data_IF_290230536679
#
_entry.id   IF_290230536679
#
_cell.length_a   1.000
_cell.length_b   1.000
_cell.length_c   1.000
_cell.angle_alpha   90.00
_cell.angle_beta   90.00
_cell.angle_gamma   90.00
#
_symmetry.space_group_name_H-M   'P 1'
#
loop_
_entity.id
_entity.type
_entity.pdbx_description
1 polymer ?
#
# COMPACT_ATOMS: atom_id res chain seq x y z
N UNK A 1 14.41 16.48 -6.47
CA UNK A 1 13.08 15.27 -6.48
C UNK A 1 14.05 14.30 -6.94
N UNK A 2 14.03 13.55 -6.23
CA UNK A 2 14.73 12.30 -6.27
C UNK A 2 14.14 10.61 -7.06
N UNK A 3 13.73 11.47 -8.54
CA UNK A 3 13.21 9.91 -9.06
C UNK A 3 11.57 10.65 -9.17
N UNK A 4 10.74 9.29 -9.41
CA UNK A 4 9.19 9.37 -10.08
C UNK A 4 8.39 10.78 -9.32
N UNK A 5 7.51 11.20 -9.95
CA UNK A 5 6.17 11.62 -8.80
C UNK A 5 5.46 10.42 -8.71
N UNK A 6 5.66 10.02 -7.36
CA UNK A 6 4.45 9.05 -6.97
C UNK A 6 3.98 9.72 -5.44
N UNK A 7 2.58 9.72 -5.67
CA UNK A 7 1.51 10.55 -5.30
C UNK A 7 1.10 10.11 -3.77
N UNK A 8 0.71 10.48 -2.95
CA UNK A 8 0.13 10.11 -1.09
C UNK A 8 1.29 9.40 -0.59
N UNK A 9 2.63 9.95 -1.07
CA UNK A 9 3.82 9.65 -0.06
C UNK A 9 4.46 8.41 -0.10
N UNK A 10 4.42 7.82 -1.61
CA UNK A 10 4.55 6.34 -1.64
C UNK A 10 6.24 6.69 -2.37
N UNK A 11 6.29 7.53 -2.55
CA UNK A 11 8.10 7.35 -2.84
C UNK A 11 8.97 7.94 -1.64
N UNK A 12 9.53 7.08 -1.20
CA UNK A 12 10.55 7.36 0.28
C UNK A 12 11.99 7.43 -0.43
N UNK A 13 12.18 7.31 -2.07
CA UNK A 13 13.61 7.19 -2.29
C UNK A 13 14.92 8.63 -1.96
N UNK A 14 14.20 9.41 -1.36
CA UNK A 14 14.71 10.78 -0.42
C UNK A 14 15.88 10.05 0.26
N UNK A 15 15.17 9.30 1.34
CA UNK A 15 15.62 8.62 2.71
C UNK A 15 16.94 7.87 2.39
N UNK A 16 17.43 7.24 1.09
CA UNK A 16 18.46 6.55 0.86
C UNK A 16 20.04 8.12 0.59
N UNK A 17 20.09 9.18 0.21
CA UNK A 17 20.30 10.58 0.65
C UNK A 17 20.36 11.25 1.46
N UNK A 18 19.11 11.44 2.10
CA UNK A 18 18.71 12.60 3.34
C UNK A 18 17.97 11.43 4.32
N UNK A 19 18.83 10.70 5.04
CA UNK A 19 17.94 10.29 6.10
C UNK A 19 17.19 10.81 6.70
N UNK A 20 16.10 10.72 7.36
CA UNK A 20 15.66 11.47 9.00
C UNK A 20 16.56 11.04 10.16
N UNK A 21 17.09 11.80 10.83
CA UNK A 21 17.34 11.93 11.95
C UNK A 21 17.04 12.30 13.36
N UNK A 22 16.40 11.55 14.41
CA UNK A 22 16.45 11.35 15.65
C UNK A 22 17.32 11.16 16.54
N UNK A 23 17.00 11.45 17.77
CA UNK A 23 17.48 10.58 18.92
C UNK A 23 17.57 9.03 19.24
N UNK A 24 16.61 8.57 18.94
CA UNK A 24 16.15 7.38 18.95
C UNK A 24 15.61 6.79 17.20
N UNK A 25 16.63 6.34 16.50
CA UNK A 25 16.35 5.79 15.63
C UNK A 25 15.43 5.05 15.22
N UNK A 26 15.40 3.79 16.47
CA UNK A 26 14.49 2.33 17.00
C UNK A 26 13.19 2.88 16.96
N UNK A 27 13.06 4.26 17.35
CA UNK A 27 11.62 4.94 17.00
C UNK A 27 10.92 5.73 15.71
N UNK A 28 11.99 5.66 15.15
CA UNK A 28 11.49 6.09 13.60
C UNK A 28 11.09 5.11 12.42
N UNK A 29 9.71 5.77 12.27
CA UNK A 29 8.76 4.82 11.39
C UNK A 29 8.34 5.51 10.07
N UNK A 30 8.98 4.99 9.18
CA UNK A 30 8.91 5.75 8.30
C UNK A 30 7.34 5.18 7.12
N UNK A 31 6.22 6.32 7.09
CA UNK A 31 4.99 5.65 6.11
C UNK A 31 4.66 5.97 4.91
N UNK A 32 4.18 4.72 3.58
CA UNK A 32 3.91 4.77 2.59
C UNK A 32 2.76 4.78 2.46
N UNK A 33 2.09 5.16 1.41
CA UNK A 33 1.18 5.01 0.97
C UNK A 33 0.85 4.49 -0.63
N UNK A 34 0.48 3.55 -1.14
CA UNK A 34 -0.02 2.41 -2.09
C UNK A 34 -1.19 2.46 -2.55
N UNK A 35 -1.47 2.84 -4.26
CA UNK A 35 -2.82 2.45 -4.55
C UNK A 35 -2.45 1.90 -6.28
N UNK A 36 -3.32 1.03 -6.09
CA UNK A 36 -3.97 0.59 -7.54
C UNK A 36 -3.86 1.52 -8.88
N UNK A 37 -3.80 0.84 -9.70
CA UNK A 37 -4.30 1.82 -11.37
C UNK A 37 -5.63 2.62 -11.52
N UNK A 38 -6.11 2.50 -10.52
CA UNK A 38 -7.67 3.59 -10.96
C UNK A 38 -7.64 4.33 -9.92
N UNK A 39 -7.10 4.70 -9.03
CA UNK A 39 -6.66 5.81 -8.49
C UNK A 39 -5.94 6.67 -8.84
N UNK A 40 -4.68 6.17 -9.55
CA UNK A 40 -3.83 6.76 -9.93
C UNK A 40 -3.35 6.16 -11.22
N UNK A 41 -3.30 6.01 -12.49
CA UNK A 41 -2.52 5.21 -13.46
C UNK A 41 -0.93 6.10 -13.70
N UNK A 42 -0.50 5.06 -13.04
CA UNK A 42 1.40 5.07 -13.32
C UNK A 42 1.71 4.67 -14.51
N UNK A 43 2.76 4.89 -14.77
CA UNK A 43 3.61 4.08 -16.08
C UNK A 43 3.89 2.65 -15.98
N UNK A 44 3.91 1.96 -15.42
CA UNK A 44 4.15 0.79 -14.49
C UNK A 44 2.82 -0.16 -14.23
N UNK A 45 1.56 0.31 -14.33
CA UNK A 45 0.61 -0.40 -14.35
C UNK A 45 0.32 -0.64 -15.93
N UNK A 46 0.77 0.05 -16.61
CA UNK A 46 1.01 -0.10 -18.20
C UNK A 46 1.78 -0.88 -18.85
N UNK A 47 2.82 -1.39 -18.07
CA UNK A 47 4.03 -2.17 -18.71
C UNK A 47 3.36 -3.84 -18.95
N UNK A 48 4.43 -4.42 -19.91
CA UNK A 48 3.92 -5.62 -20.27
C UNK A 48 4.22 -6.98 -19.22
N UNK A 49 5.13 -6.32 -18.33
CA UNK A 49 5.42 -7.11 -17.36
C UNK A 49 4.61 -6.78 -15.90
N UNK A 50 3.89 -6.23 -16.22
CA UNK A 50 2.18 -6.17 -14.68
C UNK A 50 1.42 -7.27 -14.79
N UNK A 51 1.80 -7.85 -13.58
CA UNK A 51 2.15 -7.42 -12.00
C UNK A 51 3.62 -7.95 -11.79
N UNK A 52 4.26 -8.58 -12.03
CA UNK A 52 5.44 -9.24 -11.96
C UNK A 52 6.63 -8.02 -11.66
N UNK A 53 6.23 -6.72 -12.20
CA UNK A 53 7.58 -5.36 -12.10
C UNK A 53 7.24 -5.07 -10.77
N UNK A 54 6.00 -5.14 -10.08
CA UNK A 54 5.56 -4.59 -9.30
C UNK A 54 6.21 -4.55 -7.83
N UNK A 55 6.90 -6.00 -7.44
CA UNK A 55 7.68 -5.73 -6.35
C UNK A 55 9.44 -5.25 -6.42
N UNK A 56 9.60 -5.06 -7.91
CA UNK A 56 11.01 -4.06 -7.48
C UNK A 56 10.43 -2.30 -7.66
N UNK A 57 9.64 -1.55 -8.00
CA UNK A 57 8.62 -0.79 -7.90
C UNK A 57 8.46 -0.83 -6.28
N UNK A 58 7.96 -1.25 -5.84
CA UNK A 58 7.55 -1.20 -3.97
C UNK A 58 8.93 -1.18 -3.59
N UNK A 59 9.71 -2.47 -3.80
CA UNK A 59 11.21 -2.63 -3.74
C UNK A 59 11.65 -0.77 -3.56
N UNK A 60 11.78 -0.66 -4.67
CA UNK A 60 12.58 0.86 -5.08
C UNK A 60 11.85 1.99 -4.65
N UNK A 61 10.45 2.34 -4.49
CA UNK A 61 9.78 3.19 -3.92
C UNK A 61 10.31 3.44 -2.16
N UNK A 62 10.02 2.44 -1.34
CA UNK A 62 9.73 2.01 -0.22
C UNK A 62 10.21 0.83 0.71
N UNK A 63 10.14 -0.17 0.12
CA UNK A 63 11.15 -1.20 0.30
C UNK A 63 12.26 -1.38 1.01
N UNK A 64 13.03 -0.53 0.30
CA UNK A 64 14.27 -0.68 0.60
C UNK A 64 14.71 -0.34 2.15
N UNK A 65 13.69 0.75 2.26
CA UNK A 65 13.80 1.35 3.77
C UNK A 65 14.26 0.25 4.84
N UNK A 66 13.26 -1.03 4.86
CA UNK A 66 12.73 -2.09 5.73
C UNK A 66 14.47 -3.30 5.08
N UNK A 67 14.82 -3.19 3.40
CA UNK A 67 15.82 -4.22 2.95
C UNK A 67 17.16 -3.76 3.19
N UNK A 68 17.35 -2.17 3.44
CA UNK A 68 18.52 -2.12 3.71
C UNK A 68 19.00 -1.29 5.39
N UNK A 69 17.75 -2.08 6.51
CA UNK A 69 17.98 -1.99 7.91
C UNK A 69 18.27 -0.34 8.06
N UNK A 70 17.11 0.72 7.00
CA UNK A 70 17.04 2.31 7.40
C UNK A 70 15.89 2.33 8.61
N UNK A 71 15.24 1.49 9.18
CA UNK A 71 13.87 1.94 9.86
C UNK A 71 13.21 1.20 8.96
N UNK A 72 11.47 1.26 10.40
CA UNK A 72 10.53 0.59 9.93
C UNK A 72 9.49 1.44 9.04
N UNK A 73 8.84 0.45 8.32
CA UNK A 73 7.74 1.01 7.00
C UNK A 73 6.30 1.00 7.99
N UNK A 74 5.64 1.62 7.88
CA UNK A 74 4.21 1.47 8.00
C UNK A 74 3.84 1.98 6.57
N UNK A 75 2.77 0.88 5.76
CA UNK A 75 1.71 1.14 5.08
C UNK A 75 0.82 1.74 5.38
N UNK A 76 0.57 3.48 5.57
CA UNK A 76 -0.31 4.35 6.18
C UNK A 76 -1.76 4.45 5.27
N UNK A 77 -1.66 4.22 3.61
CA UNK A 77 -3.00 3.95 3.45
C UNK A 77 -2.80 2.92 2.24
N UNK A 78 -3.70 2.18 2.08
CA UNK A 78 -4.28 1.36 0.72
C UNK A 78 -5.28 0.92 0.69
N UNK A 79 -5.79 0.67 -0.39
CA UNK A 79 -7.39 0.64 -0.96
C UNK A 79 -7.67 0.02 -1.92
N UNK A 80 -8.99 -0.51 -2.20
CA UNK A 80 -9.67 -0.80 -3.36
C UNK A 80 -10.83 -0.58 -3.35
N UNK A 81 -12.01 -0.31 -4.32
CA UNK A 81 -13.05 0.33 -4.48
C UNK A 81 -13.61 -0.97 -5.05
N UNK A 82 -13.28 -2.07 -6.55
CA UNK A 82 -13.40 -3.26 -7.18
C UNK A 82 -12.41 -4.15 -8.01
N UNK A 83 -12.64 -4.78 -7.28
CA UNK A 83 -11.40 -6.36 -8.12
C UNK A 83 -11.61 -6.26 -9.91
N UNK A 84 -12.43 -6.03 -10.04
CA UNK A 84 -12.76 -6.34 -11.24
C UNK A 84 -13.02 -4.74 -12.04
N UNK A 85 -12.26 -3.98 -11.30
CA UNK A 85 -12.59 -2.13 -12.34
C UNK A 85 -11.01 -2.65 -12.99
N UNK A 86 -11.13 -1.85 -13.92
CA UNK A 86 -9.81 -1.49 -14.57
C UNK A 86 -9.46 -2.98 -15.68
N UNK A 87 -10.57 -3.57 -16.14
CA UNK A 87 -10.32 -5.01 -17.07
C UNK A 87 -9.53 -5.99 -15.95
N UNK A 88 -9.98 -5.82 -14.38
CA UNK A 88 -9.80 -6.80 -13.07
C UNK A 88 -7.86 -6.54 -12.80
N UNK A 89 -7.12 -4.85 -13.44
CA UNK A 89 -5.47 -4.74 -12.75
C UNK A 89 -5.69 -4.45 -11.74
N UNK A 90 -7.07 -3.89 -11.17
CA UNK A 90 -7.76 -3.45 -9.68
C UNK A 90 -7.39 -4.86 -8.70
N UNK A 91 -8.11 -5.66 -8.95
CA UNK A 91 -7.96 -7.04 -8.15
C UNK A 91 -6.44 -7.69 -8.31
N UNK A 92 -5.44 -8.01 -9.53
CA UNK A 92 -4.44 -8.23 -9.44
C UNK A 92 -3.18 -7.47 -8.28
N UNK A 93 -3.44 -5.91 -8.86
CA UNK A 93 -2.46 -5.28 -8.11
C UNK A 93 -2.58 -5.62 -6.16
N UNK A 94 -3.85 -5.62 -6.22
CA UNK A 94 -4.12 -5.69 -4.75
C UNK A 94 -3.89 -7.09 -4.30
N UNK A 95 -3.88 -7.97 -4.85
CA UNK A 95 -3.45 -9.52 -4.22
C UNK A 95 -2.27 -9.17 -4.27
N UNK A 96 -1.37 -8.69 -5.23
CA UNK A 96 0.08 -8.84 -5.37
C UNK A 96 0.54 -7.87 -3.86
N UNK A 97 -0.08 -6.37 -4.01
CA UNK A 97 0.25 -6.12 -2.85
C UNK A 97 0.03 -6.39 -1.75
N UNK A 98 -1.01 -7.13 -1.36
CA UNK A 98 -0.83 -7.75 -0.10
C UNK A 98 0.26 -9.27 0.10
N UNK A 99 0.03 -10.14 -0.59
CA UNK A 99 1.53 -10.63 -1.00
C UNK A 99 2.90 -10.17 -0.27
N UNK A 100 3.34 -9.34 -1.43
CA UNK A 100 4.43 -8.26 -0.77
C UNK A 100 4.53 -7.49 0.91
N UNK A 101 3.39 -7.39 1.35
CA UNK A 101 3.37 -7.23 2.15
C UNK A 101 3.79 -7.62 3.63
N UNK A 102 2.90 -9.26 2.94
CA UNK A 102 2.93 -10.51 3.94
C UNK A 102 2.51 -9.80 5.54
N UNK A 103 3.42 -10.29 6.30
CA UNK A 103 3.15 -9.95 7.82
C UNK A 103 4.78 -9.23 8.57
N UNK A 104 5.12 -8.68 7.43
CA UNK A 104 6.66 -7.94 7.52
C UNK A 104 5.89 -6.88 7.88
N UNK A 105 5.22 -5.76 7.01
CA UNK A 105 4.98 -4.51 7.14
C UNK A 105 3.52 -4.39 8.01
N UNK A 106 3.46 -3.22 8.90
CA UNK A 106 2.78 -2.71 9.48
C UNK A 106 1.74 -1.97 8.43
N UNK A 107 0.92 -2.12 8.56
CA UNK A 107 -0.59 -1.34 7.60
C UNK A 107 -1.66 -0.59 8.42
N UNK A 108 -2.68 0.31 7.72
CA UNK A 108 -3.50 0.47 7.58
C UNK A 108 -4.12 0.73 6.55
N UNK A 109 -5.96 0.07 6.17
CA UNK A 109 -6.34 -0.14 5.08
C UNK A 109 -7.40 1.57 4.53
N UNK A 110 -7.06 2.19 3.53
CA UNK A 110 -7.85 2.86 3.56
C UNK A 110 -9.39 2.36 2.93
N UNK A 111 -10.34 2.68 3.55
CA UNK A 111 -10.67 3.17 4.43
C UNK A 111 -12.27 2.29 5.31
N UNK A 112 -12.36 3.21 6.34
CA UNK A 112 -13.66 2.29 7.05
C UNK A 112 -15.13 2.65 6.24
N UNK A 113 -15.05 4.12 5.92
CA UNK A 113 -16.24 4.40 6.03
C UNK A 113 -16.37 4.33 4.04
N UNK A 114 -17.87 4.20 3.45
CA UNK A 114 -17.90 4.01 2.19
C UNK A 114 -17.57 5.11 1.19
N UNK A 115 -17.58 6.26 1.97
CA UNK A 115 -17.68 7.76 1.07
C UNK A 115 -16.13 7.87 0.41
N UNK A 116 -15.13 7.16 0.22
CA UNK A 116 -14.66 7.37 -0.55
C UNK A 116 -14.42 7.03 -1.87
N UNK A 117 -14.15 8.21 -2.90
CA UNK A 117 -14.48 8.19 -4.37
C UNK A 117 -13.49 7.30 -5.21
N UNK A 118 -12.77 6.99 -5.06
CA UNK A 118 -11.74 5.79 -5.45
C UNK A 118 -11.60 4.86 -4.98
N UNK A 119 -11.70 4.57 -3.09
CA UNK A 119 -11.60 3.62 -2.71
C UNK A 119 -12.76 2.60 -2.15
N UNK A 120 -13.60 3.49 -1.94
CA UNK A 120 -14.98 3.19 -1.37
C UNK A 120 -14.30 2.73 0.22
N UNK A 121 -15.25 1.74 1.27
CA UNK A 121 -14.87 2.07 2.08
C UNK A 121 -14.87 -0.05 2.92
N UNK A 122 -14.68 -0.38 3.95
CA UNK A 122 -14.95 -1.51 4.08
C UNK A 122 -16.69 -1.85 4.63
N UNK A 123 -16.50 -0.81 4.95
CA UNK A 123 -18.58 -0.50 4.89
C UNK A 123 -19.19 -0.02 3.64
N UNK A 124 -20.02 -0.47 3.46
CA UNK A 124 -21.29 -0.59 2.23
C UNK A 124 -21.75 1.14 2.27
N UNK A 125 -21.97 1.46 1.44
CA UNK A 125 -23.29 2.66 1.43
C UNK A 125 -24.69 3.48 2.26
N UNK A 126 -24.56 2.04 3.26
CA UNK A 126 -25.72 2.19 4.12
C UNK A 126 -25.12 2.54 5.61
N UNK A 127 -23.68 2.16 5.50
CA UNK A 127 -23.02 2.88 7.01
C UNK A 127 -22.75 1.55 7.73
N UNK A 128 -23.61 0.75 7.27
CA UNK A 128 -23.47 -0.67 8.73
C UNK A 128 -23.02 -2.00 7.59
N UNK A 129 -23.43 -2.22 6.46
CA UNK A 129 -23.19 -3.97 5.75
C UNK A 129 -21.58 -3.47 5.35
N UNK A 130 -21.00 -4.87 5.22
CA UNK A 130 -19.65 -4.57 5.17
C UNK A 130 -19.63 -5.20 3.51
N UNK A 131 -18.24 -4.83 3.17
CA UNK A 131 -17.68 -5.29 2.34
C UNK A 131 -16.83 -6.82 2.27
N UNK A 132 -17.93 -8.00 2.48
CA UNK A 132 -17.20 -9.09 3.30
C UNK A 132 -16.02 -9.85 2.63
N UNK A 133 -15.57 -9.33 1.08
CA UNK A 133 -14.78 -9.74 0.39
C UNK A 133 -13.08 -9.37 0.53
N UNK A 134 -13.43 -8.07 0.95
CA UNK A 134 -12.34 -7.13 1.62
C UNK A 134 -11.70 -7.94 2.81
N UNK A 135 -12.68 -7.67 3.72
CA UNK A 135 -12.58 -8.68 4.84
C UNK A 135 -11.46 -9.52 4.52
N UNK A 136 -12.15 -10.75 3.82
CA UNK A 136 -11.81 -12.12 3.62
C UNK A 136 -10.74 -11.96 2.99
N UNK A 137 -10.25 -10.79 1.95
CA UNK A 137 -8.79 -10.84 1.34
C UNK A 137 -7.37 -10.40 2.59
N UNK A 138 -7.93 -9.24 3.21
CA UNK A 138 -7.29 -9.18 4.37
C UNK A 138 -6.68 -9.49 5.84
N UNK A 139 -7.68 -10.93 5.72
CA UNK A 139 -7.65 -11.47 7.35
C UNK A 139 -6.68 -12.52 7.31
N UNK A 140 -5.78 -12.72 6.48
CA UNK A 140 -4.64 -13.58 6.21
C UNK A 140 -3.32 -12.71 6.79
N UNK A 141 -3.46 -11.43 6.84
CA UNK A 141 -2.46 -10.38 7.02
C UNK A 141 -2.84 -9.57 8.17
N UNK A 142 -3.72 -10.08 8.76
CA UNK A 142 -4.00 -9.17 10.21
C UNK A 142 -3.00 -9.98 10.90
N UNK A 143 -2.45 -8.85 12.08
CA UNK A 143 -1.74 -8.95 13.58
C UNK A 143 -3.06 -9.86 14.24
N UNK A 144 -2.09 -10.93 15.31
CA UNK A 144 -2.70 -11.46 16.30
C UNK A 144 -2.71 -10.54 17.15
N UNK A 145 -4.74 -10.72 17.54
CA UNK A 145 -4.85 -9.90 18.93
C UNK A 145 -3.78 -9.26 20.21
N UNK A 146 -3.76 -8.33 20.50
CA UNK A 146 -2.84 -8.04 21.54
C UNK A 146 -3.70 -8.51 22.68
N UNK A 147 -3.22 -9.86 23.85
CA UNK A 147 -3.64 -10.33 24.89
C UNK A 147 -3.29 -9.48 25.86
#
# INVERSE_FOLDING_TARGET
MNGDYYWWGGNLKGVRTTPIAIGHMDKLVYSAHEYGPEVYAQPWFLDASFPDNMQGIWDDHFGFVMNEARGHVLIGEFGIRDAASNDGSMGVWFENFLEYMSTDYSWTFWCLNPNSDDTGGILQDDWVSVEQWKLDALAPYLAPFIE
#
